data_IF_123156175341
#
_entry.id   IF_123156175341
#
_cell.length_a   1.000
_cell.length_b   1.000
_cell.length_c   1.000
_cell.angle_alpha   90.00
_cell.angle_beta   90.00
_cell.angle_gamma   90.00
#
_symmetry.space_group_name_H-M   'P 1'
#
loop_
_entity.id
_entity.type
_entity.pdbx_description
1 polymer ?
#
# COMPACT_ATOMS: atom_id res chain seq x y z
N UNK A 1 -61.81 -1.83 -28.87
CA UNK A 1 -61.15 -1.11 -28.21
C UNK A 1 -59.67 -1.65 -28.47
N UNK A 2 -58.80 -0.92 -28.64
CA UNK A 2 -57.18 -0.67 -28.94
C UNK A 2 -56.29 -1.17 -27.19
N UNK A 3 -55.88 -2.01 -26.91
CA UNK A 3 -55.42 -2.44 -25.23
C UNK A 3 -53.34 -2.02 -25.89
N UNK A 4 -53.35 -1.10 -25.95
CA UNK A 4 -51.65 -0.59 -25.92
C UNK A 4 -50.99 -0.87 -24.48
N UNK A 5 -50.75 -2.82 -24.91
CA UNK A 5 -49.34 -3.09 -24.07
C UNK A 5 -48.21 -2.17 -23.98
N UNK A 6 -47.97 -0.96 -24.11
CA UNK A 6 -46.87 0.03 -24.23
C UNK A 6 -46.08 -0.27 -23.25
N UNK A 7 -45.78 -0.97 -22.27
CA UNK A 7 -44.98 -1.01 -21.29
C UNK A 7 -44.41 -2.03 -20.80
N UNK A 8 -44.68 -3.69 -21.43
CA UNK A 8 -43.80 -4.75 -21.23
C UNK A 8 -42.47 -4.69 -21.76
N UNK A 9 -42.33 -4.56 -23.21
CA UNK A 9 -41.60 -5.02 -24.09
C UNK A 9 -40.22 -3.94 -24.06
N UNK A 10 -40.09 -2.66 -23.10
CA UNK A 10 -39.90 -1.56 -23.55
C UNK A 10 -38.91 -1.76 -21.66
N UNK A 11 -39.35 -2.49 -20.61
CA UNK A 11 -39.03 -3.06 -19.63
C UNK A 11 -37.66 -4.16 -19.89
N UNK A 12 -38.39 -5.01 -20.87
CA UNK A 12 -37.29 -6.34 -20.99
C UNK A 12 -36.47 -5.61 -22.21
N UNK A 13 -36.43 -4.32 -22.25
CA UNK A 13 -35.27 -3.82 -23.44
C UNK A 13 -34.25 -3.17 -22.31
N UNK A 14 -35.17 -2.29 -21.25
CA UNK A 14 -34.18 -1.77 -20.51
C UNK A 14 -32.98 -2.89 -19.55
N UNK A 15 -33.58 -4.02 -18.95
CA UNK A 15 -33.15 -4.92 -18.09
C UNK A 15 -32.48 -6.12 -19.41
N UNK A 16 -32.48 -5.92 -20.40
CA UNK A 16 -31.14 -6.58 -21.41
C UNK A 16 -30.39 -5.76 -21.62
N UNK A 17 -30.94 -4.62 -22.10
CA UNK A 17 -29.39 -3.45 -21.74
C UNK A 17 -28.73 -3.51 -20.70
N UNK A 18 -29.38 -3.09 -19.70
CA UNK A 18 -28.89 -3.76 -18.30
C UNK A 18 -27.76 -4.69 -18.29
N UNK A 19 -28.17 -5.57 -18.34
CA UNK A 19 -27.90 -7.14 -18.48
C UNK A 19 -26.40 -6.91 -19.41
N UNK A 20 -26.57 -6.84 -20.46
CA UNK A 20 -25.60 -6.43 -21.58
C UNK A 20 -24.62 -5.40 -21.67
N UNK A 21 -24.80 -4.65 -20.25
CA UNK A 21 -23.92 -3.58 -20.18
C UNK A 21 -23.09 -3.83 -18.74
N UNK A 22 -23.47 -4.93 -18.26
CA UNK A 22 -22.89 -5.80 -16.91
C UNK A 22 -22.24 -6.23 -17.44
N UNK A 23 -22.27 -7.38 -18.54
CA UNK A 23 -21.44 -8.05 -19.03
C UNK A 23 -20.24 -7.71 -19.61
N UNK A 24 -20.42 -6.52 -20.60
CA UNK A 24 -19.15 -5.94 -21.07
C UNK A 24 -18.26 -5.04 -20.08
N UNK A 25 -18.51 -5.08 -18.72
CA UNK A 25 -17.29 -4.02 -17.81
C UNK A 25 -16.61 -4.96 -17.44
N UNK A 26 -15.24 -4.37 -17.12
CA UNK A 26 -14.17 -5.09 -16.06
C UNK A 26 -14.52 -5.15 -14.84
N UNK A 27 -15.23 -4.11 -14.57
CA UNK A 27 -15.55 -4.11 -12.90
C UNK A 27 -16.19 -5.31 -12.08
N UNK A 28 -15.94 -5.62 -11.20
CA UNK A 28 -16.03 -6.38 -9.94
C UNK A 28 -16.24 -5.77 -8.88
N UNK A 29 -17.95 -5.85 -8.93
CA UNK A 29 -18.21 -4.97 -7.67
C UNK A 29 -18.43 -6.18 -6.35
N UNK A 30 -18.05 -7.30 -6.40
CA UNK A 30 -17.80 -8.27 -5.05
C UNK A 30 -16.30 -7.85 -4.51
N UNK A 31 -15.67 -7.22 -5.22
CA UNK A 31 -14.04 -7.04 -4.57
C UNK A 31 -14.36 -6.19 -3.60
N UNK A 32 -13.51 -7.11 -2.53
CA UNK A 32 -13.15 -6.66 -0.72
C UNK A 32 -12.31 -5.88 -0.84
N UNK A 33 -12.28 -4.37 -1.29
CA UNK A 33 -11.76 -3.47 -1.73
C UNK A 33 -12.45 -2.14 -1.24
N UNK A 34 -12.86 -1.69 -0.33
CA UNK A 34 -13.78 -0.71 0.06
C UNK A 34 -13.31 0.73 -0.56
N UNK A 35 -14.41 1.47 -1.19
CA UNK A 35 -14.32 3.09 -1.39
C UNK A 35 -14.21 3.94 -0.60
N UNK A 36 -12.73 4.01 -0.21
CA UNK A 36 -12.90 5.19 0.85
C UNK A 36 -12.97 6.31 0.77
N UNK A 37 -13.65 7.45 1.09
CA UNK A 37 -13.34 9.07 0.71
C UNK A 37 -12.22 9.06 1.28
N UNK A 38 -11.65 10.58 0.70
CA UNK A 38 -10.30 10.76 0.82
C UNK A 38 -10.42 11.88 2.28
N UNK A 39 -9.42 11.80 2.99
CA UNK A 39 -9.20 12.52 3.90
C UNK A 39 -7.57 12.81 4.18
N UNK A 40 -7.19 14.37 3.24
CA UNK A 40 -5.87 14.43 3.05
C UNK A 40 -5.29 15.09 4.79
N UNK A 41 -5.79 14.75 5.75
CA UNK A 41 -5.54 15.77 6.69
C UNK A 41 -5.14 13.75 8.08
N UNK A 42 -5.61 12.73 7.37
CA UNK A 42 -5.16 11.72 8.23
C UNK A 42 -4.40 10.54 7.75
N UNK A 43 -3.03 10.11 8.44
CA UNK A 43 -2.58 9.17 8.01
C UNK A 43 -2.08 8.16 8.65
N UNK A 44 -2.03 6.72 8.19
CA UNK A 44 -1.69 6.67 7.04
C UNK A 44 -2.95 6.53 6.19
N UNK A 45 -2.57 6.27 4.45
CA UNK A 45 -3.72 6.71 4.02
C UNK A 45 -3.75 6.03 2.44
N UNK A 46 -2.47 5.38 2.38
CA UNK A 46 -2.73 4.60 0.51
C UNK A 46 -3.29 3.39 1.09
N UNK A 47 -2.46 2.30 1.47
CA UNK A 47 -3.35 1.23 1.65
C UNK A 47 -3.90 0.76 3.03
N UNK A 48 -4.07 1.60 3.58
CA UNK A 48 -4.68 1.27 4.79
C UNK A 48 -4.72 2.64 5.80
N UNK A 49 -5.88 2.66 6.58
CA UNK A 49 -6.16 3.70 7.61
C UNK A 49 -5.43 3.85 8.97
N UNK A 50 -5.17 4.79 9.67
CA UNK A 50 -4.88 4.67 11.13
C UNK A 50 -5.52 3.76 11.99
N UNK A 51 -6.79 3.51 11.75
CA UNK A 51 -8.22 2.63 12.51
C UNK A 51 -7.55 1.28 12.01
N UNK A 52 -6.71 0.81 10.94
CA UNK A 52 -6.83 -0.65 10.92
C UNK A 52 -5.46 -1.00 11.01
N UNK A 53 -5.07 -0.22 11.68
CA UNK A 53 -3.03 -0.46 12.13
C UNK A 53 -3.17 -1.67 12.67
N UNK A 54 -4.13 -1.33 14.32
CA UNK A 54 -4.42 -2.98 15.31
C UNK A 54 -4.51 -3.83 14.69
N UNK A 55 -5.36 -4.18 13.94
CA UNK A 55 -5.91 -5.39 13.21
C UNK A 55 -4.21 -6.00 12.02
N UNK A 56 -3.55 -5.02 11.67
CA UNK A 56 -2.15 -5.74 11.46
C UNK A 56 -1.14 -6.09 12.31
N UNK A 57 -1.34 -5.31 13.25
CA UNK A 57 -0.42 -5.79 14.35
C UNK A 57 -0.79 -7.26 14.92
N UNK A 58 -1.92 -7.34 15.20
CA UNK A 58 -2.90 -8.46 15.11
C UNK A 58 -2.24 -9.74 14.47
N UNK A 59 -2.76 -9.14 12.96
CA UNK A 59 -2.50 -10.39 11.75
C UNK A 59 -1.15 -10.76 11.91
N UNK A 60 0.20 -9.98 12.10
CA UNK A 60 1.45 -10.03 12.08
C UNK A 60 1.78 -10.99 13.50
N UNK A 61 0.93 -11.17 14.39
CA UNK A 61 1.22 -11.59 15.55
C UNK A 61 0.69 -12.92 15.32
N UNK A 62 -0.13 -13.45 14.58
CA UNK A 62 -0.74 -14.97 14.20
C UNK A 62 -1.21 -15.49 12.83
N UNK A 63 -1.90 -15.29 12.17
CA UNK A 63 -2.62 -15.70 10.39
C UNK A 63 -1.03 -15.34 9.96
N UNK A 64 -0.44 -13.97 9.61
CA UNK A 64 0.39 -13.53 8.96
C UNK A 64 1.58 -13.12 9.51
N UNK A 65 2.08 -14.30 10.35
CA UNK A 65 3.38 -14.46 11.32
C UNK A 65 4.39 -14.77 10.32
N UNK A 66 3.91 -15.80 9.78
CA UNK A 66 4.83 -16.32 9.00
C UNK A 66 5.84 -15.33 7.25
N UNK A 67 4.80 -14.33 7.27
CA UNK A 67 5.31 -12.72 6.25
C UNK A 67 5.95 -11.76 7.36
N UNK A 68 5.75 -11.75 8.44
CA UNK A 68 6.21 -10.85 9.22
C UNK A 68 7.01 -11.10 9.63
N UNK A 69 7.25 -12.21 9.99
CA UNK A 69 8.90 -12.85 10.49
C UNK A 69 9.90 -12.45 9.26
N UNK A 70 9.51 -12.43 7.68
CA UNK A 70 10.43 -11.88 6.54
C UNK A 70 10.77 -10.88 6.67
N UNK A 71 9.73 -9.60 7.16
CA UNK A 71 10.26 -8.38 7.23
C UNK A 71 11.04 -7.96 8.64
N UNK A 72 10.60 -8.70 9.32
CA UNK A 72 11.86 -8.53 10.50
C UNK A 72 12.78 -9.06 10.60
N UNK A 73 13.61 -10.25 9.57
CA UNK A 73 14.70 -10.87 9.23
C UNK A 73 15.36 -9.45 8.35
N UNK A 74 14.97 -9.36 7.33
CA UNK A 74 15.49 -8.10 6.48
C UNK A 74 15.74 -6.66 7.02
N UNK A 75 14.56 -5.90 8.06
CA UNK A 75 15.28 -5.47 9.11
C UNK A 75 16.32 -5.29 9.94
N UNK A 76 16.28 -6.50 10.64
CA UNK A 76 17.49 -6.88 11.63
C UNK A 76 18.75 -7.33 10.67
N UNK A 77 18.35 -7.78 9.00
CA UNK A 77 20.05 -7.87 8.53
C UNK A 77 20.10 -5.77 8.38
N UNK A 78 19.54 -5.00 8.12
CA UNK A 78 19.68 -3.82 7.78
C UNK A 78 20.25 -2.85 9.08
N UNK A 79 19.58 -3.27 10.18
CA UNK A 79 20.59 -2.91 11.29
C UNK A 79 21.56 -3.66 11.75
N UNK A 80 21.95 -4.77 11.40
CA UNK A 80 23.15 -5.10 12.04
C UNK A 80 24.20 -4.77 11.26
N UNK A 81 23.88 -3.63 9.78
CA UNK A 81 24.85 -3.40 9.04
C UNK A 81 24.62 -2.02 8.47
N UNK A 82 23.96 -0.67 9.11
CA UNK A 82 23.06 0.27 8.95
C UNK A 82 24.07 1.58 7.29
N UNK A 83 24.92 1.23 8.04
CA UNK A 83 25.96 2.12 6.87
C UNK A 83 25.82 1.13 5.52
N UNK A 84 25.92 0.07 5.17
CA UNK A 84 26.06 -0.76 3.97
C UNK A 84 24.72 -0.54 3.35
N UNK A 85 23.07 -0.13 4.16
CA UNK A 85 22.23 -0.15 3.60
C UNK A 85 21.35 0.93 3.03
N UNK A 86 22.09 2.19 4.21
CA UNK A 86 21.26 3.50 4.39
C UNK A 86 22.20 4.23 3.17
N UNK A 87 20.90 5.01 2.14
CA UNK A 87 21.67 5.55 0.99
C UNK A 87 22.65 6.69 1.38
N UNK A 88 23.86 6.65 0.30
CA UNK A 88 24.95 7.98 0.52
C UNK A 88 24.09 9.27 0.58
N UNK A 89 24.76 10.00 1.81
CA UNK A 89 25.31 11.46 1.93
C UNK A 89 25.26 12.23 0.29
N UNK A 90 26.09 12.00 -0.39
CA UNK A 90 27.13 12.25 -1.29
C UNK A 90 26.02 12.25 -2.79
N UNK A 91 25.74 12.91 -3.44
CA UNK A 91 24.77 12.57 -4.55
C UNK A 91 25.24 11.75 -5.75
N UNK A 92 26.74 12.09 -5.60
CA UNK A 92 27.84 11.30 -6.66
C UNK A 92 27.69 9.78 -6.44
N UNK A 93 27.86 9.44 -4.96
CA UNK A 93 27.60 8.10 -4.49
C UNK A 93 26.13 7.65 -4.32
N UNK A 94 25.08 8.19 -4.13
CA UNK A 94 23.87 7.75 -4.77
C UNK A 94 23.25 7.27 -5.82
N UNK A 95 23.78 8.37 -6.99
CA UNK A 95 23.44 7.89 -8.02
C UNK A 95 24.68 7.14 -9.07
N UNK A 96 25.67 7.21 -8.76
CA UNK A 96 26.50 6.02 -9.09
C UNK A 96 26.15 5.32 -10.17
N UNK A 97 25.06 4.46 -9.39
CA UNK A 97 24.44 2.89 -9.86
C UNK A 97 23.46 3.00 -9.79
N UNK A 98 22.39 1.91 -10.29
CA UNK A 98 21.46 1.82 -10.60
C UNK A 98 20.77 1.75 -9.18
N UNK A 99 20.04 2.22 -8.14
CA UNK A 99 20.04 2.56 -6.57
C UNK A 99 18.28 2.15 -6.47
N UNK A 100 17.64 1.56 -7.19
CA UNK A 100 16.22 1.31 -7.02
C UNK A 100 15.96 0.15 -5.37
N UNK A 101 17.09 -0.18 -5.00
CA UNK A 101 17.23 -0.45 -3.61
C UNK A 101 16.84 0.23 -2.66
N UNK A 102 17.37 1.30 -2.16
CA UNK A 102 16.54 2.65 -2.00
C UNK A 102 15.50 2.44 -1.29
N UNK A 103 15.04 3.25 -2.88
CA UNK A 103 12.89 2.66 -2.78
C UNK A 103 12.54 1.27 -1.82
N UNK A 104 12.97 0.13 -2.52
CA UNK A 104 12.73 -1.01 -2.14
C UNK A 104 12.41 -1.72 -0.95
N UNK A 105 14.04 -0.70 -0.19
CA UNK A 105 13.86 -1.71 1.46
C UNK A 105 13.31 -1.10 1.88
N UNK A 106 13.48 0.80 1.42
CA UNK A 106 12.58 1.81 2.62
C UNK A 106 11.14 1.15 3.15
N UNK A 107 10.48 0.38 1.42
CA UNK A 107 8.91 -0.36 1.74
C UNK A 107 8.86 -0.90 3.13
N UNK A 108 9.82 -2.25 3.13
CA UNK A 108 9.78 -3.14 3.55
C UNK A 108 10.06 -2.19 5.38
N UNK A 109 11.42 -1.61 5.46
CA UNK A 109 11.57 -0.56 7.04
C UNK A 109 10.49 -0.03 7.21
N UNK A 110 9.96 0.81 6.42
CA UNK A 110 8.43 1.49 6.94
C UNK A 110 7.47 0.68 7.43
N UNK A 111 7.02 -0.32 6.77
CA UNK A 111 5.97 -1.90 7.23
C UNK A 111 6.25 -1.82 8.06
N UNK A 112 7.57 -2.79 8.34
CA UNK A 112 8.16 -2.88 9.69
C UNK A 112 7.76 -2.03 11.38
N UNK A 113 7.86 -1.24 10.77
CA UNK A 113 7.97 0.44 11.93
C UNK A 113 6.67 0.50 12.29
N UNK A 114 5.31 0.34 11.32
CA UNK A 114 4.17 0.34 11.52
C UNK A 114 3.52 -0.86 12.29
N UNK A 115 3.79 -2.25 12.44
CA UNK A 115 3.78 -3.35 13.06
C UNK A 115 4.61 -3.66 14.25
N UNK A 116 5.47 -3.23 14.42
CA UNK A 116 6.68 -2.52 15.40
C UNK A 116 6.99 -1.09 16.22
N UNK A 117 5.84 -0.09 16.29
CA UNK A 117 6.39 0.95 16.90
C UNK A 117 7.19 1.03 17.83
N UNK A 118 7.06 0.10 18.79
CA UNK A 118 7.75 0.62 19.91
C UNK A 118 9.38 -0.02 19.57
N UNK A 119 9.77 -0.66 18.79
CA UNK A 119 10.96 -0.73 17.92
C UNK A 119 11.75 0.68 17.21
N UNK A 120 12.35 1.36 18.38
CA UNK A 120 12.77 3.02 18.32
C UNK A 120 14.43 2.88 17.17
N UNK A 121 14.80 1.99 17.37
CA UNK A 121 15.58 1.88 16.25
C UNK A 121 15.41 1.75 14.73
N UNK A 122 14.71 0.81 15.05
CA UNK A 122 14.20 0.64 13.17
C UNK A 122 13.62 2.14 12.97
N UNK A 123 12.99 2.74 14.19
CA UNK A 123 12.24 3.87 13.40
C UNK A 123 12.94 5.51 13.41
N UNK A 124 14.12 5.25 14.08
CA UNK A 124 15.08 6.27 13.86
C UNK A 124 16.30 5.98 12.50
N UNK A 125 16.31 4.65 12.06
CA UNK A 125 16.59 4.38 11.23
C UNK A 125 16.09 4.58 9.88
N UNK A 126 14.93 4.37 10.01
CA UNK A 126 13.60 4.57 9.05
C UNK A 126 13.63 6.77 8.59
N UNK A 127 13.94 7.40 9.95
CA UNK A 127 14.01 8.90 9.61
C UNK A 127 15.24 9.10 8.64
N UNK A 128 16.41 8.53 9.36
CA UNK A 128 18.09 8.90 8.47
C UNK A 128 17.27 8.06 7.46
N UNK A 129 17.28 7.30 6.82
CA UNK A 129 16.79 6.76 5.49
C UNK A 129 16.46 7.56 4.67
N UNK A 130 14.93 8.08 5.30
CA UNK A 130 14.31 9.54 4.30
C UNK A 130 15.18 10.85 4.12
N UNK A 131 15.78 10.97 5.26
CA UNK A 131 16.42 12.12 4.52
C UNK A 131 17.17 12.20 4.33
N UNK A 132 18.01 11.14 4.22
CA UNK A 132 19.34 10.81 3.35
C UNK A 132 18.33 11.08 1.73
N UNK A 133 17.50 10.42 1.30
CA UNK A 133 16.88 9.85 0.13
C UNK A 133 16.12 11.73 -0.21
N UNK A 134 15.87 12.26 0.71
CA UNK A 134 15.14 13.92 0.19
C UNK A 134 16.37 14.84 0.35
N UNK A 135 17.71 14.51 0.96
CA UNK A 135 18.55 15.56 0.44
C UNK A 135 19.13 15.26 -0.84
N UNK A 136 18.94 14.33 -1.70
CA UNK A 136 19.54 14.13 -3.07
C UNK A 136 18.93 15.27 -4.09
N UNK A 137 19.42 15.90 -4.72
CA UNK A 137 18.99 16.68 -5.98
C UNK A 137 18.15 16.10 -6.69
N UNK A 138 18.53 15.17 -7.14
CA UNK A 138 18.12 13.89 -8.44
C UNK A 138 17.53 12.44 -7.75
N UNK A 139 16.91 11.51 -8.12
CA UNK A 139 17.13 10.23 -7.79
C UNK A 139 17.21 9.40 -9.02
#
# INVERSE_FOLDING_TARGET
MRTHTRGAPSVFFIYFLCFVSAYITDENPEVMIPFTNANYDSHPMLYFSRAEVAELQLRAASSHEHIAARLSEAVHTMLSSPLEYLPPWDPKDYSARWNEIYGNNLGALAMFCVLYPENIEARDMAKDYMERMAAQPSW
#
